data_IF_876428370513
#
_entry.id   IF_876428370513
#
_cell.length_a   1.000
_cell.length_b   1.000
_cell.length_c   1.000
_cell.angle_alpha   90.00
_cell.angle_beta   90.00
_cell.angle_gamma   90.00
#
_symmetry.space_group_name_H-M   'P 1'
#
loop_
_entity.id
_entity.type
_entity.pdbx_description
1 polymer ?
#
# COMPACT_ATOMS: atom_id res chain seq x y z
N UNK A 1 12.23 42.77 -12.01
CA UNK A 1 11.55 41.47 -12.35
C UNK A 1 12.01 39.81 -12.32
N UNK A 2 11.45 39.64 -10.74
CA UNK A 2 12.16 37.61 -10.33
C UNK A 2 10.72 37.40 -11.15
N UNK A 3 11.02 36.02 -11.60
CA UNK A 3 10.01 35.02 -12.04
C UNK A 3 10.05 34.16 -10.71
N UNK A 4 8.54 34.39 -10.22
CA UNK A 4 8.48 33.22 -9.44
C UNK A 4 8.35 32.08 -10.13
N UNK A 5 9.33 31.04 -9.73
CA UNK A 5 8.95 29.89 -9.91
C UNK A 5 8.05 28.81 -8.82
N UNK A 6 6.84 29.13 -9.85
CA UNK A 6 5.82 28.25 -9.13
C UNK A 6 6.21 26.57 -9.40
N UNK A 7 6.78 26.45 -8.06
CA UNK A 7 6.66 24.77 -7.88
C UNK A 7 5.80 23.97 -8.91
N UNK A 8 5.78 23.15 -9.47
CA UNK A 8 4.46 22.99 -10.35
C UNK A 8 4.75 21.59 -9.35
N UNK A 9 3.20 21.94 -8.31
CA UNK A 9 2.86 21.14 -7.01
C UNK A 9 2.15 19.50 -7.39
N UNK A 10 2.50 19.76 -8.90
CA UNK A 10 1.29 18.49 -9.46
C UNK A 10 2.08 17.06 -10.05
N UNK A 11 3.96 17.38 -9.88
CA UNK A 11 4.49 15.72 -9.71
C UNK A 11 4.32 15.53 -8.58
N UNK A 12 3.87 15.80 -7.89
CA UNK A 12 4.06 15.61 -6.12
C UNK A 12 2.65 14.93 -5.47
N UNK A 13 1.93 14.80 -6.16
CA UNK A 13 0.52 13.98 -6.46
C UNK A 13 0.52 12.56 -6.51
N UNK A 14 1.72 11.51 -5.51
CA UNK A 14 1.10 10.28 -5.84
C UNK A 14 -0.34 9.55 -5.18
N UNK A 15 -0.47 10.21 -4.76
CA UNK A 15 -1.90 9.17 -4.08
C UNK A 15 -2.89 9.88 -4.81
N UNK A 16 -3.23 11.06 -5.71
CA UNK A 16 -4.09 11.11 -7.31
C UNK A 16 -3.81 10.08 -8.34
N UNK A 17 -2.51 9.87 -8.21
CA UNK A 17 -1.88 9.14 -9.36
C UNK A 17 -2.28 7.46 -9.10
N UNK A 18 -1.77 7.38 -7.93
CA UNK A 18 -2.27 5.75 -7.75
C UNK A 18 -3.93 5.56 -7.42
N UNK A 19 -4.38 6.67 -6.42
CA UNK A 19 -5.91 6.11 -6.67
C UNK A 19 -6.19 6.02 -7.99
N UNK A 20 -6.11 6.47 -9.02
CA UNK A 20 -6.81 6.67 -10.61
C UNK A 20 -5.67 5.16 -11.54
N UNK A 21 -5.12 4.93 -11.06
CA UNK A 21 -4.56 3.19 -10.87
C UNK A 21 -5.06 2.21 -10.55
N UNK A 22 -5.77 2.67 -9.64
CA UNK A 22 -6.99 1.98 -8.87
C UNK A 22 -8.43 1.76 -10.07
N UNK A 23 -8.64 2.58 -9.97
CA UNK A 23 -9.86 3.06 -11.35
C UNK A 23 -9.41 2.32 -12.42
N UNK A 24 -8.24 2.91 -13.28
CA UNK A 24 -8.17 2.14 -14.60
C UNK A 24 -7.59 0.51 -14.45
N UNK A 25 -7.45 -0.22 -13.00
CA UNK A 25 -7.06 -1.90 -13.21
C UNK A 25 -8.63 -2.06 -13.08
N UNK A 26 -9.94 -1.59 -12.66
CA UNK A 26 -11.14 -1.58 -12.34
C UNK A 26 -11.15 -2.44 -10.95
N UNK A 27 -10.32 -1.90 -10.19
CA UNK A 27 -10.41 -2.42 -8.37
C UNK A 27 -11.56 -1.51 -7.99
N UNK A 28 -12.51 -2.52 -6.64
CA UNK A 28 -13.48 -2.13 -6.49
C UNK A 28 -13.51 -1.91 -5.02
N UNK A 29 -12.64 -3.23 -4.17
CA UNK A 29 -12.57 -2.86 -3.02
C UNK A 29 -11.14 -2.39 -2.59
N UNK A 30 -11.00 -1.69 -1.30
CA UNK A 30 -9.93 -0.99 -0.65
C UNK A 30 -10.10 -1.21 0.57
N UNK A 31 -9.35 -2.38 1.25
CA UNK A 31 -9.20 -2.38 2.59
C UNK A 31 -7.80 -2.13 3.09
N UNK A 32 -8.07 -1.40 4.53
CA UNK A 32 -7.40 -0.19 5.06
C UNK A 32 -7.34 -0.16 6.58
N UNK A 33 -6.11 -0.36 7.01
CA UNK A 33 -6.01 -0.07 8.54
C UNK A 33 -5.40 1.78 8.56
N UNK A 34 -6.44 2.35 8.99
CA UNK A 34 -6.12 4.19 9.11
C UNK A 34 -4.55 4.18 9.47
N UNK A 35 -3.91 4.80 8.40
CA UNK A 35 -2.58 5.25 8.70
C UNK A 35 -2.26 6.74 8.18
N UNK A 36 -1.51 7.64 8.64
CA UNK A 36 -1.00 8.86 8.37
C UNK A 36 -0.11 8.94 6.97
N UNK A 37 0.46 8.22 6.86
CA UNK A 37 1.20 7.73 5.27
C UNK A 37 -0.10 7.97 4.31
N UNK A 38 -0.58 7.00 4.90
CA UNK A 38 -2.33 7.03 3.29
C UNK A 38 -3.46 7.43 3.63
N UNK A 39 -3.04 8.61 4.48
CA UNK A 39 -4.40 9.42 4.94
C UNK A 39 -4.99 9.61 3.60
N UNK A 40 -4.35 10.59 2.44
CA UNK A 40 -4.61 11.33 1.46
C UNK A 40 -5.21 10.24 0.29
N UNK A 41 -4.25 8.90 0.02
CA UNK A 41 -5.00 7.59 -0.74
C UNK A 41 -6.40 7.27 -0.01
N UNK A 42 -6.23 7.28 1.16
CA UNK A 42 -7.58 6.69 1.74
C UNK A 42 -9.03 7.75 1.70
N UNK A 43 -8.52 8.92 1.78
CA UNK A 43 -9.39 9.83 1.66
C UNK A 43 -10.07 9.96 0.27
N UNK A 44 -9.40 9.88 -0.74
CA UNK A 44 -9.62 10.00 -2.33
C UNK A 44 -10.45 8.33 -2.50
N UNK A 45 -9.84 7.04 -1.86
CA UNK A 45 -10.79 5.93 -2.17
C UNK A 45 -11.94 6.11 -1.40
N UNK A 46 -12.33 6.92 -0.94
CA UNK A 46 -13.61 6.89 0.53
C UNK A 46 -14.63 8.08 -0.03
N UNK A 47 -13.54 9.07 -1.40
CA UNK A 47 -14.81 10.18 -2.02
C UNK A 47 -15.32 9.59 -3.11
N UNK A 48 -14.81 8.16 -3.69
CA UNK A 48 -14.92 7.96 -5.00
C UNK A 48 -15.74 6.67 -5.12
N UNK A 49 -17.36 6.79 -5.73
CA UNK A 49 -18.46 5.90 -5.01
C UNK A 49 -18.02 4.39 -5.90
N UNK A 50 -16.94 4.96 -6.88
CA UNK A 50 -16.85 3.51 -7.48
C UNK A 50 -15.82 2.66 -6.83
N UNK A 51 -14.98 2.67 -6.09
CA UNK A 51 -14.49 2.37 -4.93
C UNK A 51 -15.39 1.77 -2.99
N UNK A 52 -15.05 0.22 -2.83
CA UNK A 52 -15.67 0.59 -1.27
C UNK A 52 -14.50 0.25 -0.81
N UNK A 53 -14.68 1.45 0.00
CA UNK A 53 -13.23 1.48 0.94
C UNK A 53 -13.60 1.29 2.46
N UNK A 54 -13.04 0.19 2.96
CA UNK A 54 -13.53 -0.67 4.18
C UNK A 54 -12.35 -0.40 4.92
N UNK A 55 -12.79 0.34 6.64
CA UNK A 55 -11.80 0.64 7.83
C UNK A 55 -11.71 -1.00 8.23
N UNK A 56 -10.88 -1.40 8.89
CA UNK A 56 -10.24 -2.54 9.34
C UNK A 56 -9.78 -2.42 10.77
N UNK A 57 -10.32 -3.12 11.54
CA UNK A 57 -9.60 -3.45 13.23
C UNK A 57 -8.25 -3.99 12.98
N UNK A 58 -7.37 -4.87 12.06
CA UNK A 58 -6.61 -5.39 11.99
C UNK A 58 -6.37 -5.90 9.96
N UNK A 59 -4.83 -5.65 9.98
CA UNK A 59 -4.52 -5.53 8.55
C UNK A 59 -5.07 -7.50 7.97
N UNK A 60 -5.33 -8.47 8.92
CA UNK A 60 -5.01 -9.59 8.44
C UNK A 60 -6.53 -9.57 8.09
N UNK A 61 -7.18 -9.06 8.84
CA UNK A 61 -9.03 -9.08 8.12
C UNK A 61 -9.03 -8.80 6.89
N UNK A 62 -8.00 -7.89 6.17
CA UNK A 62 -7.90 -7.03 5.09
C UNK A 62 -7.66 -8.46 4.30
N UNK A 63 -7.13 -9.15 4.53
CA UNK A 63 -6.69 -10.47 3.47
C UNK A 63 -8.17 -11.37 3.58
N UNK A 64 -8.92 -11.60 4.70
CA UNK A 64 -9.85 -12.18 4.09
C UNK A 64 -10.69 -11.45 3.51
N UNK A 65 -11.32 -9.76 3.45
CA UNK A 65 -11.88 -9.69 2.69
C UNK A 65 -11.83 -9.62 1.21
N UNK A 66 -10.35 -9.05 0.99
CA UNK A 66 -10.08 -9.22 -0.10
C UNK A 66 -10.13 -10.46 -1.27
N UNK A 67 -9.83 -12.11 -0.71
CA UNK A 67 -9.83 -12.96 -0.70
C UNK A 67 -11.27 -13.37 -1.13
N UNK A 68 -12.09 -13.15 -0.22
CA UNK A 68 -13.39 -13.65 -0.51
C UNK A 68 -14.11 -12.23 -1.48
N UNK A 69 -13.73 -11.19 -2.01
CA UNK A 69 -13.81 -9.98 -3.19
C UNK A 69 -13.48 -10.70 -4.34
N UNK A 70 -12.56 -11.49 -4.39
CA UNK A 70 -11.69 -12.59 -5.58
C UNK A 70 -12.66 -12.96 -6.03
N UNK A 71 -13.22 -14.22 -4.84
CA UNK A 71 -14.07 -15.30 -5.29
C UNK A 71 -15.93 -14.63 -5.88
N UNK A 72 -15.82 -13.58 -5.68
CA UNK A 72 -16.95 -12.69 -5.49
C UNK A 72 -16.61 -12.18 -6.66
N UNK A 73 -15.62 -12.09 -7.89
CA UNK A 73 -15.20 -11.55 -8.79
C UNK A 73 -14.34 -9.95 -8.72
N UNK A 74 -14.59 -9.57 -7.98
CA UNK A 74 -14.02 -7.91 -7.94
C UNK A 74 -12.26 -8.15 -7.13
N UNK A 75 -11.39 -7.14 -7.79
CA UNK A 75 -10.26 -7.17 -7.13
C UNK A 75 -9.81 -5.65 -6.08
N UNK A 76 -9.24 -5.91 -5.59
CA UNK A 76 -8.94 -4.99 -4.77
C UNK A 76 -7.44 -4.74 -3.96
N UNK A 77 -7.02 -3.57 -3.08
CA UNK A 77 -5.78 -3.12 -2.32
C UNK A 77 -5.79 -3.31 -0.75
N UNK A 78 -5.23 -3.71 0.04
CA UNK A 78 -5.01 -4.09 1.46
C UNK A 78 -3.65 -2.39 1.15
N UNK A 79 -4.52 -1.43 2.37
CA UNK A 79 -3.40 -0.23 2.52
C UNK A 79 -2.73 -0.61 4.15
N UNK A 80 -1.60 -0.49 4.27
CA UNK A 80 -0.95 -0.71 5.70
C UNK A 80 0.38 0.16 5.67
N UNK A 81 0.42 0.29 7.51
CA UNK A 81 2.00 0.50 7.38
C UNK A 81 2.68 -0.84 7.77
N UNK A 82 4.28 -0.28 7.21
CA UNK A 82 5.29 -1.13 7.87
C UNK A 82 5.01 -2.22 9.23
N UNK A 83 4.22 -1.59 10.28
CA UNK A 83 3.81 -2.49 11.20
C UNK A 83 2.92 -3.47 11.18
N UNK A 84 1.95 -3.24 10.15
CA UNK A 84 0.74 -4.20 9.98
C UNK A 84 1.34 -5.13 9.09
N UNK A 85 2.19 -5.30 8.86
CA UNK A 85 3.05 -6.78 7.76
C UNK A 85 2.99 -7.85 8.80
N UNK A 86 3.27 -7.59 10.59
CA UNK A 86 3.38 -8.54 11.19
C UNK A 86 2.34 -9.33 11.40
N UNK A 87 1.13 -8.36 11.58
CA UNK A 87 -0.20 -8.97 11.44
C UNK A 87 -0.70 -10.26 10.06
N UNK A 88 -0.10 -9.62 9.23
CA UNK A 88 -0.41 -10.68 8.35
C UNK A 88 0.27 -11.89 7.87
N UNK A 89 1.40 -11.91 8.70
CA UNK A 89 2.38 -12.88 7.96
C UNK A 89 1.57 -14.49 7.83
N UNK A 90 0.95 -14.84 9.15
CA UNK A 90 0.30 -16.30 8.90
C UNK A 90 -0.74 -16.16 7.71
N UNK A 91 -1.55 -15.27 7.86
CA UNK A 91 -2.46 -14.88 6.57
C UNK A 91 -1.98 -15.05 5.34
N UNK A 92 -0.63 -14.21 4.77
CA UNK A 92 -0.55 -14.40 3.58
C UNK A 92 -0.10 -15.65 3.50
N UNK A 93 0.63 -16.76 4.30
CA UNK A 93 1.21 -17.91 4.02
C UNK A 93 -0.34 -18.65 3.98
N UNK A 94 -1.15 -18.95 5.08
CA UNK A 94 -2.16 -20.18 4.83
C UNK A 94 -3.35 -19.67 4.14
N UNK A 95 -3.64 -18.51 3.65
CA UNK A 95 -4.82 -18.53 2.94
C UNK A 95 -3.91 -17.51 1.40
N UNK A 96 -3.60 -16.24 1.49
CA UNK A 96 -2.98 -16.18 0.09
C UNK A 96 -1.73 -17.23 -1.28
N UNK A 97 -0.93 -17.88 -0.46
CA UNK A 97 -0.49 -18.85 -0.62
C UNK A 97 -1.11 -19.87 -1.01
N UNK A 98 -1.58 -20.64 0.18
CA UNK A 98 -1.97 -21.82 0.14
C UNK A 98 -2.91 -22.07 -0.77
N UNK A 99 -3.84 -21.25 -0.92
CA UNK A 99 -5.10 -21.46 -2.08
C UNK A 99 -4.51 -20.41 -3.24
N UNK A 100 -3.86 -19.64 -3.57
CA UNK A 100 -3.14 -18.91 -4.48
C UNK A 100 -4.22 -17.69 -5.14
N UNK A 101 -4.65 -17.48 -3.76
CA UNK A 101 -5.16 -15.63 -4.02
C UNK A 101 -4.34 -14.56 -4.40
N UNK A 102 -4.78 -13.97 -5.35
CA UNK A 102 -4.18 -13.07 -5.82
C UNK A 102 -4.12 -12.05 -4.68
N UNK A 103 -3.24 -11.06 -3.92
CA UNK A 103 -3.11 -10.49 -2.93
C UNK A 103 -2.25 -8.43 -3.99
N UNK A 104 -3.09 -7.41 -3.77
CA UNK A 104 -1.58 -6.40 -3.43
C UNK A 104 -1.69 -6.03 -2.56
N UNK A 105 -0.23 -5.02 -2.02
CA UNK A 105 -0.83 -4.38 -0.55
C UNK A 105 0.12 -3.34 -1.35
N UNK A 106 -0.18 -2.25 -0.47
CA UNK A 106 0.74 -0.99 -0.11
C UNK A 106 0.75 -0.60 0.74
N UNK A 107 2.32 -0.60 1.29
CA UNK A 107 2.59 -0.46 2.73
C UNK A 107 3.53 0.42 2.70
N UNK A 108 2.76 1.65 3.55
CA UNK A 108 3.98 2.80 3.83
C UNK A 108 5.11 2.90 5.17
N UNK A 109 6.29 2.66 4.87
CA UNK A 109 7.31 2.41 5.75
C UNK A 109 7.67 3.31 6.95
N UNK A 110 7.87 3.07 8.02
CA UNK A 110 8.39 3.53 8.92
C UNK A 110 9.53 2.22 9.72
N UNK A 111 10.42 3.38 10.38
CA UNK A 111 11.80 2.65 10.92
C UNK A 111 13.15 3.08 9.92
N UNK A 112 12.69 3.47 8.92
CA UNK A 112 13.92 3.58 7.86
C UNK A 112 14.73 4.96 7.88
N UNK A 113 13.77 5.97 7.87
CA UNK A 113 14.20 7.25 7.39
C UNK A 113 13.81 8.67 8.35
N UNK A 114 14.66 8.92 9.11
CA UNK A 114 14.62 9.93 10.37
C UNK A 114 13.44 9.57 10.84
N UNK A 115 13.17 8.50 11.57
CA UNK A 115 12.39 8.00 12.32
C UNK A 115 12.30 8.50 13.58
N UNK A 116 11.50 9.06 14.38
CA UNK A 116 11.79 9.69 15.57
C UNK A 116 11.27 8.77 16.73
N UNK A 117 10.54 7.14 16.55
CA UNK A 117 10.23 6.42 17.18
C UNK A 117 10.82 5.15 16.88
N UNK A 118 11.76 5.07 17.48
CA UNK A 118 12.90 3.92 17.80
C UNK A 118 12.34 2.50 17.60
N UNK A 119 11.18 2.60 18.42
CA UNK A 119 10.43 0.89 18.67
C UNK A 119 9.69 0.66 16.87
N UNK A 120 9.51 1.38 15.92
CA UNK A 120 9.47 1.22 14.39
C UNK A 120 10.68 0.66 13.82
N UNK A 121 11.63 0.69 14.32
CA UNK A 121 13.12 0.34 13.66
C UNK A 121 12.98 -1.04 13.47
N UNK A 122 12.83 -1.72 14.01
CA UNK A 122 12.77 -3.43 14.29
C UNK A 122 11.64 -3.82 13.05
N UNK A 123 10.42 -3.56 13.17
CA UNK A 123 9.50 -4.01 11.93
C UNK A 123 10.06 -3.41 10.70
N UNK A 124 10.61 -2.03 10.71
CA UNK A 124 10.82 -1.65 9.72
C UNK A 124 11.96 -1.93 8.33
N UNK A 125 12.78 -2.68 9.51
CA UNK A 125 13.93 -3.71 8.54
C UNK A 125 13.24 -4.88 8.41
N UNK A 126 12.23 -5.81 9.17
CA UNK A 126 11.96 -6.79 8.99
C UNK A 126 10.98 -6.75 8.27
N UNK A 127 10.47 -5.89 7.06
CA UNK A 127 9.17 -6.05 6.28
C UNK A 127 9.69 -6.76 4.97
N UNK A 128 10.63 -6.40 4.09
CA UNK A 128 11.04 -6.89 3.22
C UNK A 128 11.45 -8.20 3.18
N UNK A 129 12.45 -8.76 4.01
CA UNK A 129 12.80 -9.82 4.03
C UNK A 129 11.41 -11.09 4.63
N UNK A 130 10.62 -10.34 5.24
CA UNK A 130 9.36 -11.31 6.00
C UNK A 130 8.49 -11.88 4.57
N UNK A 131 8.46 -10.78 3.66
CA UNK A 131 7.38 -10.89 2.72
C UNK A 131 8.10 -11.51 1.12
N UNK A 132 9.72 -11.57 1.45
CA UNK A 132 10.05 -12.32 0.38
C UNK A 132 10.54 -13.71 1.02
N UNK A 133 10.39 -14.03 2.21
CA UNK A 133 10.60 -15.28 3.00
C UNK A 133 9.14 -15.96 2.14
N UNK A 134 8.24 -15.25 2.07
CA UNK A 134 6.69 -15.87 2.39
C UNK A 134 6.26 -15.61 0.49
N UNK A 135 7.43 -15.08 -0.25
CA UNK A 135 7.53 -15.38 -1.56
C UNK A 135 6.21 -14.43 -2.22
N UNK A 136 6.06 -13.15 -1.38
CA UNK A 136 5.33 -11.99 -1.89
C UNK A 136 6.22 -11.19 -3.39
N UNK A 137 5.90 -11.24 -4.61
CA UNK A 137 6.75 -9.89 -5.05
C UNK A 137 6.52 -8.48 -4.83
N UNK A 138 7.92 -7.93 -5.01
CA UNK A 138 7.96 -6.43 -4.26
C UNK A 138 8.30 -5.39 -5.14
N UNK A 139 7.99 -4.10 -5.02
CA UNK A 139 8.29 -3.46 -5.69
C UNK A 139 8.35 -2.14 -4.55
N UNK A 140 9.88 -1.32 -4.98
CA UNK A 140 9.61 -0.43 -4.24
C UNK A 140 10.12 1.06 -4.83
N UNK A 141 9.31 2.56 -3.88
CA UNK A 141 8.82 3.46 -4.65
C UNK A 141 9.34 4.59 -3.62
N UNK A 142 10.39 5.12 -4.55
CA UNK A 142 11.03 6.20 -3.56
C UNK A 142 10.81 7.74 -4.15
N UNK A 143 10.35 7.69 -5.12
CA UNK A 143 9.66 8.68 -5.93
C UNK A 143 8.71 9.08 -6.00
N UNK A 144 7.76 10.28 -6.22
CA UNK A 144 6.62 10.53 -6.67
C UNK A 144 6.11 9.81 -7.74
N UNK A 145 6.95 9.99 -8.63
CA UNK A 145 7.19 10.24 -10.33
C UNK A 145 6.47 8.13 -10.69
N UNK A 146 7.01 7.61 -9.59
CA UNK A 146 7.25 6.40 -9.87
C UNK A 146 6.24 4.93 -8.97
N UNK A 147 5.24 5.84 -8.28
CA UNK A 147 4.23 5.58 -7.53
C UNK A 147 2.99 4.76 -8.25
N UNK A 148 2.79 5.48 -9.29
CA UNK A 148 1.50 4.76 -10.49
C UNK A 148 2.28 3.60 -11.28
N UNK A 149 3.35 4.10 -11.82
CA UNK A 149 3.73 2.54 -12.23
C UNK A 149 4.21 1.30 -11.59
N UNK A 150 4.78 1.75 -10.39
CA UNK A 150 4.80 0.44 -9.49
C UNK A 150 3.76 -0.55 -9.46
N UNK A 151 2.71 0.67 -8.81
CA UNK A 151 1.26 -0.35 -8.58
C UNK A 151 0.55 -1.07 -9.70
N UNK A 152 0.80 -0.28 -11.01
CA UNK A 152 0.26 -0.97 -12.23
C UNK A 152 0.69 -2.26 -12.64
N UNK A 153 2.10 -2.08 -12.27
CA UNK A 153 2.72 -3.62 -12.72
C UNK A 153 2.80 -4.70 -11.45
N UNK A 154 2.61 -4.16 -10.23
CA UNK A 154 1.86 -5.28 -9.26
C UNK A 154 0.60 -5.31 -9.33
N UNK A 155 -0.13 -4.54 -9.52
CA UNK A 155 -1.25 -5.07 -10.07
C UNK A 155 -1.85 -6.10 -10.98
N UNK A 156 -0.53 -5.62 -11.76
CA UNK A 156 -0.99 -6.98 -13.33
C UNK A 156 -0.51 -7.55 -12.91
N UNK A 157 0.66 -7.90 -12.27
CA UNK A 157 1.21 -9.27 -11.55
C UNK A 157 0.38 -10.06 -10.55
N UNK A 158 -0.52 -9.53 -9.53
CA UNK A 158 -0.97 -10.21 -8.85
C UNK A 158 -2.24 -10.75 -9.19
N UNK A 159 -3.00 -9.75 -9.96
CA UNK A 159 -4.34 -10.44 -10.50
C UNK A 159 -4.30 -11.23 -11.98
N UNK A 160 -3.06 -11.23 -12.92
CA UNK A 160 -2.79 -12.29 -13.56
C UNK A 160 -2.45 -13.23 -13.55
N UNK A 161 -1.57 -13.31 -12.88
CA UNK A 161 -0.35 -14.41 -11.96
C UNK A 161 -1.27 -14.94 -10.97
N UNK A 162 -1.91 -14.48 -10.01
CA UNK A 162 -2.51 -15.16 -8.77
C UNK A 162 -1.60 -15.12 -7.85
N UNK A 163 -0.58 -14.05 -7.24
CA UNK A 163 0.19 -13.94 -6.29
C UNK A 163 0.16 -12.92 -5.55
N UNK A 164 0.71 -12.82 -4.33
CA UNK A 164 0.65 -11.98 -3.52
C UNK A 164 1.46 -11.02 -3.86
N UNK A 165 1.70 -9.48 -4.29
CA UNK A 165 2.46 -8.82 -4.77
C UNK A 165 2.21 -7.54 -3.62
N UNK A 166 3.45 -6.33 -3.26
CA UNK A 166 3.30 -5.27 -2.45
C UNK A 166 4.35 -4.48 -3.02
N UNK A 167 3.64 -3.03 -2.99
CA UNK A 167 4.24 -1.54 -3.14
C UNK A 167 4.64 -1.57 -2.17
N UNK A 168 5.96 -1.20 -1.46
CA UNK A 168 6.73 -0.25 -0.57
C UNK A 168 6.84 0.87 -0.86
N UNK A 169 6.19 1.80 -0.09
CA UNK A 169 6.06 3.31 0.16
C UNK A 169 6.92 3.85 0.61
N UNK A 170 7.89 4.07 0.70
CA UNK A 170 9.56 4.52 1.28
C UNK A 170 9.09 5.49 2.47
N UNK A 171 9.65 5.53 3.43
CA UNK A 171 9.59 6.90 4.11
C UNK A 171 10.23 7.98 3.90
N UNK A 172 11.31 8.10 2.65
CA UNK A 172 11.63 9.35 2.12
C UNK A 172 9.98 9.87 1.20
N UNK A 173 9.63 9.08 0.68
CA UNK A 173 8.51 9.63 -0.01
C UNK A 173 7.12 9.97 0.81
N UNK A 174 7.13 9.43 2.13
CA UNK A 174 5.34 9.74 2.88
C UNK A 174 6.13 11.03 3.65
N UNK A 175 7.53 11.37 4.06
CA UNK A 175 7.97 11.95 4.97
C UNK A 175 8.15 11.20 6.33
N UNK A 176 8.61 11.73 7.19
CA UNK A 176 8.96 11.58 8.26
C UNK A 176 8.03 12.43 9.40
N UNK A 177 7.32 11.60 10.41
CA UNK A 177 6.85 12.63 11.74
C UNK A 177 7.24 13.78 12.17
N UNK A 178 7.36 14.36 12.20
CA UNK A 178 7.31 15.17 12.98
C UNK A 178 6.75 15.23 14.49
N UNK A 179 7.05 14.91 15.79
CA UNK A 179 6.32 15.18 16.54
C UNK A 179 6.71 16.51 17.53
N UNK A 180 5.93 17.20 17.24
CA UNK A 180 6.24 18.55 17.98
C UNK A 180 5.38 18.62 19.49
N UNK A 181 6.30 18.99 20.08
CA UNK A 181 6.04 18.88 21.75
C UNK A 181 4.88 19.73 22.23
#
# INVERSE_FOLDING_TARGET
MAASDAIDTRQDDWPAHIHRTFIDHGMRQIAYVPDSGHKELITLCRADNRLRAVSLTTEEEGIGLLSGAWLGGQSGALLMQSSGVGNCVNSIASITRACQFPLLMLITMRGEWAEGNPWQVPMGRAVEPVLEALGVQLARVERSEDGADAVSAMASLAFKSTVPAAVILSQRLIGAKSFQD
#
